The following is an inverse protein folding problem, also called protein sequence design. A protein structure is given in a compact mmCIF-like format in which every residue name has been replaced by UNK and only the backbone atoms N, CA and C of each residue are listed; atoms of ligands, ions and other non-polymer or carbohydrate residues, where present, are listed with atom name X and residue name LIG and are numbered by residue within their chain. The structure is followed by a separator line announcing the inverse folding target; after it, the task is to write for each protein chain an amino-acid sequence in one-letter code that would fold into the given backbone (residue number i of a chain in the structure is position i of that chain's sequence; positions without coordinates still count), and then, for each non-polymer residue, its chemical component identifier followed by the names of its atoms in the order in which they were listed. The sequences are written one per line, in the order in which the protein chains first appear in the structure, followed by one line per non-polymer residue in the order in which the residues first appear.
data_IF_800080760982
#
_entry.id   IF_800080760982
#
_cell.length_a   1.000
_cell.length_b   1.000
_cell.length_c   1.000
_cell.angle_alpha   90.00
_cell.angle_beta   90.00
_cell.angle_gamma   90.00
#
_symmetry.space_group_name_H-M   'P 1'
#
loop_
_entity.id
_entity.type
_entity.pdbx_description
1 polymer ?
#
# COMPACT_ATOMS: atom_id res chain seq x y z
N UNK A 1 12.56 -11.31 19.67
CA UNK A 1 12.47 -12.03 18.91
C UNK A 1 11.69 -13.66 19.17
N UNK A 2 12.43 -13.86 19.57
CA UNK A 2 12.05 -15.24 20.62
C UNK A 2 10.94 -15.12 21.50
N UNK A 3 10.55 -14.46 22.72
CA UNK A 3 9.29 -14.45 23.05
C UNK A 3 8.33 -14.19 22.17
N UNK A 4 8.16 -13.40 20.91
CA UNK A 4 6.88 -13.91 20.32
C UNK A 4 6.47 -14.97 19.87
N UNK A 5 7.56 -16.30 19.88
CA UNK A 5 7.42 -17.30 18.97
C UNK A 5 7.08 -18.18 20.56
N UNK A 6 7.41 -17.86 21.70
CA UNK A 6 7.52 -18.59 22.56
C UNK A 6 6.18 -18.30 23.57
N UNK A 7 5.63 -17.33 23.15
CA UNK A 7 4.03 -16.95 23.08
C UNK A 7 2.87 -16.83 22.24
N UNK A 8 3.60 -17.49 21.24
CA UNK A 8 2.14 -17.91 20.44
C UNK A 8 2.08 -17.36 19.56
N UNK A 9 2.54 -16.06 19.47
CA UNK A 9 1.70 -14.81 18.76
C UNK A 9 2.21 -14.27 17.26
N UNK A 10 3.71 -15.38 16.74
CA UNK A 10 4.05 -15.35 15.69
C UNK A 10 4.93 -16.52 15.35
N UNK A 11 4.96 -16.92 14.50
CA UNK A 11 5.90 -18.48 14.18
C UNK A 11 7.13 -17.76 13.44
N UNK A 12 7.52 -16.57 12.68
CA UNK A 12 8.24 -16.12 11.84
C UNK A 12 8.06 -14.93 11.41
N UNK A 13 9.01 -14.30 11.00
CA UNK A 13 9.24 -13.18 10.75
C UNK A 13 9.80 -12.31 9.62
N UNK A 14 9.28 -13.43 8.47
CA UNK A 14 9.10 -13.28 7.45
C UNK A 14 8.45 -12.89 6.97
N UNK A 15 8.74 -11.10 6.97
CA UNK A 15 7.46 -9.95 6.16
C UNK A 15 7.74 -9.82 4.94
N UNK A 16 6.76 -9.63 4.16
CA UNK A 16 7.28 -9.40 3.15
C UNK A 16 7.68 -7.77 2.82
N UNK A 17 7.47 -7.21 3.49
CA UNK A 17 7.68 -5.28 3.71
C UNK A 17 9.25 -5.53 4.25
N UNK A 18 9.60 -6.47 5.28
CA UNK A 18 10.80 -6.15 5.29
C UNK A 18 11.78 -7.41 4.54
N UNK A 19 11.70 -8.06 4.02
CA UNK A 19 12.02 -8.62 2.65
C UNK A 19 12.56 -7.84 1.62
N UNK A 20 11.42 -6.74 1.30
CA UNK A 20 11.66 -5.76 -0.23
C UNK A 20 12.45 -4.98 0.20
N UNK A 21 13.13 -4.76 1.44
CA UNK A 21 14.31 -3.84 1.86
C UNK A 21 15.78 -4.37 0.72
N UNK A 22 15.31 -5.76 1.15
CA UNK A 22 16.89 -6.36 0.54
C UNK A 22 16.40 -6.66 -1.23
N UNK A 23 15.57 -6.07 -2.16
CA UNK A 23 15.23 -5.63 -3.11
C UNK A 23 16.24 -4.08 -3.56
N UNK A 24 16.11 -3.27 -2.53
CA UNK A 24 16.35 -1.69 -2.85
C UNK A 24 17.43 -1.55 -3.59
N UNK A 25 18.78 -1.94 -3.23
CA UNK A 25 19.75 -1.50 -3.97
C UNK A 25 19.69 -2.28 -4.78
N UNK A 26 19.17 -3.25 -5.56
CA UNK A 26 18.94 -3.27 -7.15
C UNK A 26 17.85 -2.77 -7.92
N UNK A 27 17.03 -2.66 -7.44
CA UNK A 27 15.69 -1.58 -7.56
C UNK A 27 16.47 -0.06 -8.06
N UNK A 28 17.49 0.45 -6.82
CA UNK A 28 17.94 1.55 -7.26
C UNK A 28 18.57 1.72 -8.21
N UNK A 29 19.46 0.61 -8.61
CA UNK A 29 20.65 0.76 -9.76
C UNK A 29 19.41 0.67 -11.07
N UNK A 30 18.62 -0.14 -11.36
CA UNK A 30 17.74 -0.44 -12.63
C UNK A 30 16.92 1.12 -12.49
N UNK A 31 16.04 1.87 -11.78
CA UNK A 31 15.34 2.52 -11.60
C UNK A 31 15.32 4.05 -11.02
N UNK A 32 16.49 3.88 -10.35
CA UNK A 32 16.40 5.56 -9.70
C UNK A 32 16.07 5.63 -8.01
N UNK A 33 15.77 6.11 -7.70
CA UNK A 33 15.07 6.73 -6.69
C UNK A 33 13.98 6.11 -6.06
N UNK A 34 13.41 5.58 -4.97
CA UNK A 34 12.43 4.73 -4.66
C UNK A 34 11.00 5.31 -4.56
N UNK A 35 11.17 6.56 -4.82
CA UNK A 35 9.68 7.12 -4.68
C UNK A 35 9.54 7.17 -6.00
N UNK A 36 10.03 6.99 -7.22
CA UNK A 36 9.51 6.77 -8.72
C UNK A 36 8.90 5.57 -8.89
N UNK A 37 8.82 4.56 -8.17
CA UNK A 37 8.18 3.84 -8.41
C UNK A 37 7.45 3.07 -6.93
N UNK A 38 6.98 3.59 -6.08
CA UNK A 38 5.99 3.22 -4.76
C UNK A 38 4.35 4.03 -5.29
N UNK A 39 3.86 3.84 -4.24
CA UNK A 39 2.06 3.47 -4.60
C UNK A 39 1.49 4.56 -4.29
N UNK A 40 2.56 5.79 -3.16
CA UNK A 40 1.85 7.28 -3.58
C UNK A 40 0.77 7.47 -4.14
N UNK A 41 1.30 7.69 -5.12
CA UNK A 41 0.83 8.27 -6.27
C UNK A 41 -0.12 8.13 -6.91
N UNK A 42 -0.33 6.74 -6.92
CA UNK A 42 -1.25 6.01 -7.45
C UNK A 42 -2.31 6.44 -6.05
N UNK A 43 -2.48 5.79 -4.30
CA UNK A 43 -3.00 6.23 -3.73
C UNK A 43 -3.34 7.95 -3.46
N UNK A 44 -2.81 8.74 -3.85
CA UNK A 44 -3.24 9.87 -4.06
C UNK A 44 -4.34 10.17 -4.61
N UNK A 45 -4.46 9.46 -5.82
CA UNK A 45 -5.11 9.74 -7.09
C UNK A 45 -6.31 8.91 -6.62
N UNK A 46 -6.45 7.90 -6.10
CA UNK A 46 -7.99 7.52 -5.46
C UNK A 46 -8.43 8.24 -4.52
N UNK A 47 -7.98 9.49 -3.87
CA UNK A 47 -8.40 10.25 -3.18
C UNK A 47 -9.54 11.34 -3.94
N UNK A 48 -8.89 11.27 -4.71
CA UNK A 48 -9.53 12.45 -5.67
C UNK A 48 -10.64 12.05 -6.33
N UNK A 49 -10.33 10.95 -6.88
CA UNK A 49 -11.00 10.34 -8.02
C UNK A 49 -12.86 9.45 -7.20
N UNK A 50 -12.04 9.12 -5.78
CA UNK A 50 -13.33 8.86 -4.80
C UNK A 50 -14.51 10.15 -4.83
N UNK A 51 -13.66 10.93 -4.70
CA UNK A 51 -14.29 12.17 -4.13
C UNK A 51 -14.73 12.88 -5.55
N UNK A 52 -14.54 13.01 -6.37
CA UNK A 52 -15.07 13.37 -8.02
C UNK A 52 -16.12 12.48 -7.96
N UNK A 53 -16.54 11.19 -7.98
CA UNK A 53 -17.05 10.08 -7.88
C UNK A 53 -18.37 10.44 -7.20
N UNK A 54 -17.89 10.74 -5.87
CA UNK A 54 -19.56 10.78 -5.40
C UNK A 54 -20.04 11.77 -5.30
N UNK A 55 -18.83 12.87 -5.40
CA UNK A 55 -19.34 14.41 -5.76
C UNK A 55 -20.70 14.32 -7.16
N UNK A 56 -20.25 13.79 -8.03
CA UNK A 56 -20.94 13.73 -9.40
C UNK A 56 -22.50 12.98 -9.34
N UNK A 57 -22.53 12.22 -8.38
CA UNK A 57 -23.95 11.28 -8.19
C UNK A 57 -24.78 12.09 -6.68
N UNK A 58 -25.83 11.12 -6.61
CA UNK A 58 -26.86 11.33 -5.74
C UNK A 58 -26.57 11.07 -4.02
N UNK A 59 -24.98 10.80 -3.80
CA UNK A 59 -24.81 10.31 -2.65
C UNK A 59 -25.80 9.44 -1.57
N UNK A 60 -26.27 8.46 -2.34
CA UNK A 60 -27.16 7.75 -1.85
C UNK A 60 -26.82 6.09 -1.81
N UNK A 61 -25.98 5.70 -2.26
CA UNK A 61 -25.19 4.38 -2.59
C UNK A 61 -24.13 4.45 -2.67
N UNK A 62 -23.09 5.17 -1.80
CA UNK A 62 -21.79 5.29 -1.32
C UNK A 62 -20.71 4.80 -1.84
N UNK A 63 -20.89 3.63 -1.72
CA UNK A 63 -20.13 2.61 -1.47
C UNK A 63 -19.92 1.72 -3.14
N UNK A 64 -20.72 1.99 -4.22
CA UNK A 64 -21.13 2.18 -5.17
C UNK A 64 -20.20 3.01 -5.96
N UNK A 65 -20.37 4.62 -5.33
CA UNK A 65 -19.85 5.52 -5.86
C UNK A 65 -18.41 6.03 -5.44
N UNK A 66 -17.82 4.97 -4.74
CA UNK A 66 -16.13 4.76 -4.34
C UNK A 66 -15.49 4.29 -4.51
N UNK A 67 -16.08 2.94 -4.91
CA UNK A 67 -14.98 1.82 -5.47
C UNK A 67 -15.42 1.08 -6.79
N UNK A 68 -15.87 2.58 -7.43
CA UNK A 68 -16.10 2.10 -9.06
C UNK A 68 -14.72 2.62 -10.11
#
# INVERSE_FOLDING_TARGET
KQIFVDLGAREHFNLPKLHSLAHYSRAIQLYGTTDNYNTEITERLHIDFTKDAYHATNHKDEYAQMTL
#
